data_IF_028803526271
#
_entry.id   IF_028803526271
#
_cell.length_a   1.000
_cell.length_b   1.000
_cell.length_c   1.000
_cell.angle_alpha   90.00
_cell.angle_beta   90.00
_cell.angle_gamma   90.00
#
_symmetry.space_group_name_H-M   'P 1'
#
loop_
_entity.id
_entity.type
_entity.pdbx_description
1 polymer ?
#
# COMPACT_ATOMS: atom_id res chain seq x y z
N UNK A 1 -1.19 -1.33 -5.41
CA UNK A 1 -1.07 0.00 -4.53
C UNK A 1 -0.35 1.13 -5.29
N UNK A 2 0.82 0.90 -5.78
CA UNK A 2 2.05 1.96 -5.90
C UNK A 2 1.58 3.11 -6.76
N UNK A 3 0.36 2.68 -8.03
CA UNK A 3 0.21 3.70 -8.10
C UNK A 3 -1.06 4.50 -7.55
N UNK A 4 -1.76 4.14 -6.50
CA UNK A 4 -2.54 5.45 -5.77
C UNK A 4 -2.12 5.98 -4.97
N UNK A 5 -0.80 5.98 -4.62
CA UNK A 5 0.13 6.71 -3.75
C UNK A 5 0.45 7.66 -5.09
N UNK A 6 1.23 7.07 -5.96
CA UNK A 6 1.59 8.10 -6.98
C UNK A 6 0.66 9.23 -7.80
N UNK A 7 -0.78 8.63 -7.79
CA UNK A 7 -2.05 9.67 -8.25
C UNK A 7 -2.26 10.47 -7.67
N UNK A 8 -1.73 10.70 -6.07
CA UNK A 8 -1.90 11.62 -5.21
C UNK A 8 -1.21 12.50 -4.70
N UNK A 9 0.21 12.27 -5.59
CA UNK A 9 1.06 13.30 -6.15
C UNK A 9 1.23 14.11 -6.53
N UNK A 10 1.67 15.70 -6.19
CA UNK A 10 1.30 16.70 -6.31
C UNK A 10 1.93 16.86 -8.50
N UNK A 11 3.05 16.53 -8.51
CA UNK A 11 3.89 16.63 -9.77
C UNK A 11 3.81 15.17 -10.05
N UNK A 12 2.72 14.06 -10.10
CA UNK A 12 2.76 12.46 -10.64
C UNK A 12 2.19 13.13 -12.76
N UNK A 13 2.92 12.83 -13.60
CA UNK A 13 2.47 13.19 -14.72
C UNK A 13 1.21 13.05 -15.39
N UNK A 14 0.54 11.84 -14.82
CA UNK A 14 -1.04 11.72 -15.57
C UNK A 14 -2.17 12.12 -14.69
N UNK A 15 -1.85 12.16 -13.31
CA UNK A 15 -2.70 13.12 -12.82
C UNK A 15 -2.36 14.35 -12.57
N UNK A 16 -1.54 15.23 -13.18
CA UNK A 16 -1.07 16.40 -12.81
C UNK A 16 -2.35 17.62 -12.69
N UNK A 17 -2.97 17.20 -14.07
CA UNK A 17 -4.13 17.90 -14.35
C UNK A 17 -5.70 18.03 -14.05
N UNK A 18 -5.60 16.70 -12.77
CA UNK A 18 -6.69 16.51 -12.40
C UNK A 18 -6.90 17.41 -10.74
N UNK A 19 -8.50 17.78 -10.60
CA UNK A 19 -8.44 18.24 -9.32
C UNK A 19 -8.37 17.50 -8.04
N UNK A 20 -8.49 17.80 -7.04
CA UNK A 20 -8.52 17.42 -5.67
C UNK A 20 -9.00 16.41 -5.59
N UNK A 21 -10.69 16.20 -6.46
CA UNK A 21 -11.71 15.31 -5.80
C UNK A 21 -11.20 14.30 -6.73
N UNK A 22 -11.11 14.43 -8.12
CA UNK A 22 -10.50 13.46 -9.21
C UNK A 22 -9.55 12.66 -8.76
N UNK A 23 -8.43 13.50 -8.13
CA UNK A 23 -7.35 12.32 -7.78
C UNK A 23 -7.73 11.57 -6.42
N UNK A 24 -8.61 12.30 -5.80
CA UNK A 24 -9.38 10.95 -4.43
C UNK A 24 -9.77 10.22 -5.30
N UNK A 25 -10.72 10.49 -6.19
CA UNK A 25 -11.67 9.33 -6.84
C UNK A 25 -10.33 7.73 -7.70
N UNK A 26 -9.27 9.04 -8.40
CA UNK A 26 -8.02 7.78 -8.58
C UNK A 26 -7.68 7.06 -8.18
N UNK A 27 -7.75 7.49 -7.04
CA UNK A 27 -6.91 7.01 -5.34
C UNK A 27 -7.48 6.11 -5.32
N UNK A 28 -9.03 5.88 -4.50
CA UNK A 28 -9.32 5.22 -4.13
C UNK A 28 -10.04 3.40 -5.23
N UNK A 29 -10.49 4.23 -6.47
CA UNK A 29 -9.64 3.05 -7.55
C UNK A 29 -8.97 2.26 -7.81
N UNK A 30 -7.89 2.79 -8.31
CA UNK A 30 -6.71 2.11 -8.07
C UNK A 30 -6.32 1.03 -6.73
N UNK A 31 -6.58 2.21 -5.67
CA UNK A 31 -6.25 1.19 -4.38
C UNK A 31 -7.15 -0.09 -4.60
N UNK A 32 -8.49 -0.05 -4.85
CA UNK A 32 -9.16 -1.22 -4.82
C UNK A 32 -8.93 -2.36 -5.79
N UNK A 33 -8.55 -2.03 -7.37
CA UNK A 33 -8.20 -2.51 -7.84
C UNK A 33 -7.07 -3.50 -7.81
N UNK A 34 -5.79 -2.91 -7.20
CA UNK A 34 -4.78 -3.21 -6.84
C UNK A 34 -4.95 -4.02 -5.89
N UNK A 35 -5.56 -4.16 -4.82
CA UNK A 35 -6.45 -4.66 -3.34
C UNK A 35 -7.04 -6.08 -3.99
N UNK A 36 -7.82 -6.21 -4.82
CA UNK A 36 -8.47 -7.17 -5.61
C UNK A 36 -7.57 -8.41 -5.99
N UNK A 37 -6.39 -7.82 -6.70
CA UNK A 37 -5.40 -8.50 -7.95
C UNK A 37 -4.46 -9.40 -6.82
N UNK A 38 -4.03 -8.36 -5.89
CA UNK A 38 -3.20 -9.09 -4.07
C UNK A 38 -3.87 -10.24 -3.47
N UNK A 39 -5.18 -10.03 -3.19
CA UNK A 39 -6.09 -10.97 -2.81
C UNK A 39 -6.08 -11.99 -3.28
N UNK A 40 -6.22 -11.95 -4.78
CA UNK A 40 -6.76 -13.03 -5.71
C UNK A 40 -5.32 -14.05 -5.87
N UNK A 41 -4.17 -13.35 -6.42
CA UNK A 41 -3.03 -13.50 -6.72
C UNK A 41 -2.35 -13.95 -4.70
N UNK A 42 -2.69 -13.87 -3.48
CA UNK A 42 -2.07 -14.65 -2.55
C UNK A 42 -3.40 -15.62 -2.36
N UNK A 43 -4.74 -15.34 -2.69
CA UNK A 43 -5.15 -16.90 -1.96
C UNK A 43 -4.50 -18.05 -3.24
N UNK A 44 -4.40 -17.77 -4.32
CA UNK A 44 -3.98 -18.62 -5.50
C UNK A 44 -3.12 -19.05 -4.79
N UNK A 45 -1.89 -18.42 -4.24
CA UNK A 45 -0.69 -18.90 -4.11
C UNK A 45 -0.99 -20.27 -2.63
N UNK A 46 -1.90 -19.58 -1.73
CA UNK A 46 -1.79 -20.16 -0.74
C UNK A 46 -2.75 -21.15 -0.88
N UNK A 47 -4.02 -21.36 -1.61
CA UNK A 47 -4.08 -22.73 -2.16
C UNK A 47 -3.61 -24.00 -2.59
N UNK A 48 -2.34 -23.53 -3.96
CA UNK A 48 -1.65 -24.34 -4.25
C UNK A 48 -0.20 -24.60 -3.67
N UNK A 49 -0.19 -24.06 -2.63
CA UNK A 49 1.41 -24.32 -1.46
C UNK A 49 1.18 -25.24 -0.83
N UNK A 50 2.23 -26.61 -0.70
CA UNK A 50 2.27 -27.48 0.35
C UNK A 50 2.28 -26.92 1.48
N UNK A 51 2.88 -25.69 2.35
CA UNK A 51 3.26 -25.18 2.74
C UNK A 51 3.55 -23.53 2.94
N UNK A 52 2.20 -23.19 3.62
CA UNK A 52 2.19 -21.98 4.01
C UNK A 52 2.89 -21.06 4.62
N UNK A 53 3.55 -19.54 4.15
CA UNK A 53 4.19 -18.64 5.38
C UNK A 53 5.83 -18.78 5.85
N UNK A 54 6.64 -20.12 5.24
CA UNK A 54 7.49 -20.58 6.03
C UNK A 54 8.74 -19.97 5.39
N UNK A 55 8.10 -18.91 4.40
CA UNK A 55 9.81 -18.06 3.77
C UNK A 55 9.14 -16.35 4.12
N UNK A 56 10.46 -15.98 4.14
CA UNK A 56 10.39 -14.32 3.87
C UNK A 56 9.26 -13.70 3.42
N UNK A 57 9.06 -14.14 2.21
CA UNK A 57 8.11 -13.41 1.04
C UNK A 57 6.82 -13.75 1.56
N UNK A 58 6.99 -15.11 2.04
CA UNK A 58 5.05 -15.65 2.41
C UNK A 58 5.31 -14.56 3.68
N UNK A 59 5.97 -14.58 4.69
CA UNK A 59 5.32 -13.85 6.04
C UNK A 59 5.22 -12.36 5.88
N UNK A 60 5.80 -11.84 4.92
CA UNK A 60 5.93 -10.39 4.72
C UNK A 60 5.18 -10.26 3.95
N UNK A 61 3.97 -11.38 3.12
CA UNK A 61 3.26 -11.11 1.79
C UNK A 61 1.75 -11.15 2.87
N UNK A 62 2.35 -11.71 4.26
CA UNK A 62 0.96 -12.46 4.89
C UNK A 62 0.41 -10.90 5.77
N UNK A 63 1.62 -10.57 6.44
CA UNK A 63 1.38 -9.07 7.03
C UNK A 63 0.87 -7.95 5.79
N UNK A 64 1.61 -7.65 4.52
CA UNK A 64 0.88 -7.05 3.48
C UNK A 64 -0.72 -7.23 3.39
N UNK A 65 -0.61 -8.59 2.96
CA UNK A 65 -2.08 -9.05 3.03
C UNK A 65 -3.35 -8.46 4.10
N UNK A 66 -3.06 -8.75 5.24
CA UNK A 66 -3.66 -8.25 6.76
C UNK A 66 -4.04 -6.65 6.65
N UNK A 67 -2.90 -5.90 6.21
CA UNK A 67 -2.64 -4.97 6.31
C UNK A 67 -3.82 -4.20 5.48
N UNK A 68 -3.42 -4.33 4.03
CA UNK A 68 -4.30 -4.61 2.83
C UNK A 68 -5.77 -4.41 3.47
N UNK A 69 -6.35 -5.55 3.71
CA UNK A 69 -7.61 -5.68 3.87
C UNK A 69 -8.43 -4.67 5.02
N UNK A 70 -7.44 -4.73 6.38
CA UNK A 70 -7.62 -3.75 7.46
C UNK A 70 -7.57 -2.18 6.63
N UNK A 71 -6.62 -1.74 5.83
CA UNK A 71 -6.34 -0.56 5.09
C UNK A 71 -7.79 -0.37 4.13
N UNK A 72 -8.47 -1.49 3.50
CA UNK A 72 -9.59 -1.14 2.95
C UNK A 72 -10.81 -0.46 3.54
N UNK A 73 -10.75 -1.42 4.70
CA UNK A 73 -12.24 -0.75 5.56
C UNK A 73 -11.61 0.32 6.19
N UNK A 74 -10.68 0.82 6.69
CA UNK A 74 -10.37 2.59 6.89
C UNK A 74 -10.55 3.24 6.30
N UNK A 75 -9.71 2.37 4.72
CA UNK A 75 -10.42 3.73 3.34
C UNK A 75 -11.97 3.85 3.37
N UNK A 76 -12.78 3.34 3.25
CA UNK A 76 -14.35 3.46 3.13
C UNK A 76 -14.60 4.46 4.36
N UNK A 77 -14.31 4.34 5.79
CA UNK A 77 -14.40 4.77 7.13
C UNK A 77 -14.00 6.57 6.53
N UNK A 78 -12.79 6.29 5.90
CA UNK A 78 -12.44 7.90 5.62
C UNK A 78 -12.96 8.73 4.55
N UNK A 79 -13.40 7.69 3.87
CA UNK A 79 -14.42 8.63 2.21
C UNK A 79 -15.83 9.06 3.43
N UNK A 80 -16.62 7.95 4.48
CA UNK A 80 -17.58 8.22 4.95
C UNK A 80 -17.54 8.84 5.92
N UNK A 81 -16.51 10.04 6.58
CA UNK A 81 -16.63 10.59 7.57
C UNK A 81 -17.88 11.39 8.08
N UNK A 82 -18.45 11.78 6.89
CA UNK A 82 -19.72 12.71 7.41
C UNK A 82 -20.39 12.06 8.37
N UNK A 83 -21.18 10.55 7.86
CA UNK A 83 -22.08 9.92 8.46
C UNK A 83 -21.22 8.96 9.80
N UNK A 84 -19.77 8.87 9.20
CA UNK A 84 -19.46 8.19 10.62
C UNK A 84 -19.00 9.10 11.85
N UNK A 85 -19.02 10.81 11.69
CA UNK A 85 -18.99 11.40 12.62
C UNK A 85 -20.48 11.08 13.74
N UNK A 86 -21.50 10.86 13.54
CA UNK A 86 -22.92 10.17 14.03
C UNK A 86 -22.67 8.80 14.93
N UNK A 87 -21.55 8.60 14.08
CA UNK A 87 -21.15 6.66 15.33
C UNK A 87 -19.91 7.01 15.89
N UNK A 88 -19.68 7.96 16.28
CA UNK A 88 -18.69 8.77 17.35
C UNK A 88 -17.12 8.12 16.97
N UNK A 89 -17.08 8.05 15.91
CA UNK A 89 -15.24 7.84 14.67
C UNK A 89 -14.91 9.70 14.92
N UNK A 90 -13.76 10.18 15.39
CA UNK A 90 -13.33 11.24 15.18
C UNK A 90 -12.70 11.67 13.46
N UNK A 91 -12.86 12.41 12.36
CA UNK A 91 -12.78 12.47 11.39
C UNK A 91 -10.98 12.45 11.11
N UNK A 92 -10.24 12.76 12.70
CA UNK A 92 -8.66 13.11 12.62
C UNK A 92 -8.66 11.49 12.80
N UNK A 93 -8.25 10.82 13.77
CA UNK A 93 -8.79 9.31 13.86
C UNK A 93 -8.83 8.78 13.01
N UNK A 94 -10.22 8.47 12.05
CA UNK A 94 -10.61 7.98 11.34
C UNK A 94 -9.52 8.09 9.37
N UNK A 95 -8.65 9.15 9.54
CA UNK A 95 -7.82 9.48 8.64
C UNK A 95 -5.90 9.36 8.70
N UNK A 96 -6.23 9.42 10.47
CA UNK A 96 -4.73 8.92 10.56
C UNK A 96 -4.63 7.81 10.64
N UNK A 97 -5.03 6.38 11.18
CA UNK A 97 -5.55 5.55 10.81
C UNK A 97 -5.48 4.63 9.60
N UNK A 98 -6.32 5.27 8.82
CA UNK A 98 -5.88 4.92 7.49
C UNK A 98 -4.65 5.22 6.55
N UNK A 99 -3.91 6.46 6.81
CA UNK A 99 -2.55 6.64 6.54
C UNK A 99 -2.09 5.77 7.36
N UNK A 100 -1.75 5.23 8.49
CA UNK A 100 -0.72 4.33 9.28
C UNK A 100 -0.64 3.03 8.37
N UNK A 101 -2.07 2.41 8.46
CA UNK A 101 -2.26 1.02 7.91
C UNK A 101 -2.11 0.92 6.38
N UNK A 102 -2.43 2.00 5.52
CA UNK A 102 -2.20 2.14 4.06
C UNK A 102 -0.59 2.15 4.35
N UNK A 103 0.46 2.59 4.70
CA UNK A 103 2.11 3.00 4.69
C UNK A 103 2.44 1.32 5.12
N UNK A 104 2.29 0.70 6.30
CA UNK A 104 2.49 -1.00 6.73
C UNK A 104 1.95 -1.52 5.71
N UNK A 105 0.95 -2.07 5.37
CA UNK A 105 0.52 -2.64 4.11
C UNK A 105 1.28 -2.18 3.08
N UNK A 106 1.73 -0.98 2.63
CA UNK A 106 2.88 -0.66 1.50
C UNK A 106 3.90 -1.19 1.56
N UNK A 107 4.92 -0.88 2.61
CA UNK A 107 6.09 -1.02 2.94
C UNK A 107 6.51 -2.60 3.12
N UNK A 108 5.09 -3.11 3.68
CA UNK A 108 5.53 -5.20 4.02
C UNK A 108 5.46 -5.15 2.36
N UNK A 109 4.56 -4.85 1.64
CA UNK A 109 4.13 -5.33 0.36
C UNK A 109 5.39 -5.31 -0.36
N UNK A 110 6.69 -4.13 -0.22
CA UNK A 110 7.42 -3.89 -1.24
C UNK A 110 8.25 -4.81 -0.50
N UNK A 111 8.99 -5.04 0.91
CA UNK A 111 10.08 -6.04 1.23
C UNK A 111 9.41 -7.49 0.96
N UNK A 112 8.21 -7.86 1.13
CA UNK A 112 8.00 -9.32 0.20
C UNK A 112 8.36 -9.33 -1.21
N UNK A 113 7.99 -8.07 -2.23
CA UNK A 113 8.27 -8.16 -3.32
C UNK A 113 9.88 -8.36 -3.78
N UNK A 114 10.81 -7.64 -2.95
CA UNK A 114 12.31 -7.48 -2.82
C UNK A 114 12.56 -9.09 -2.71
N UNK A 115 12.34 -9.41 -2.20
CA UNK A 115 11.71 -11.57 -1.58
C UNK A 115 11.50 -12.08 -2.31
N UNK A 116 10.61 -11.94 -3.34
CA UNK A 116 10.15 -12.51 -4.47
C UNK A 116 11.29 -12.74 -5.78
N UNK A 117 12.01 -11.37 -6.15
CA UNK A 117 13.32 -10.78 -7.17
C UNK A 117 13.89 -11.75 -6.36
N UNK A 118 14.25 -11.93 -5.28
CA UNK A 118 15.43 -12.60 -4.79
C UNK A 118 15.76 -14.02 -4.82
N UNK A 119 14.55 -14.70 -4.97
CA UNK A 119 13.89 -16.19 -5.43
C UNK A 119 14.72 -16.67 -6.72
N UNK A 120 15.63 -17.58 -6.36
CA UNK A 120 16.42 -18.41 -8.07
C UNK A 120 15.09 -18.65 -9.02
N UNK A 121 13.91 -19.22 -9.23
CA UNK A 121 13.36 -18.80 -10.01
C UNK A 121 13.44 -17.75 -10.40
N UNK A 122 13.27 -16.61 -10.20
CA UNK A 122 13.12 -15.46 -10.91
C UNK A 122 14.69 -14.94 -11.32
N UNK A 123 15.46 -14.92 -10.23
CA UNK A 123 16.68 -14.88 -10.71
C UNK A 123 17.16 -15.43 -12.10
N UNK A 124 17.01 -16.89 -12.30
CA UNK A 124 16.91 -17.27 -13.41
C UNK A 124 16.28 -17.35 -14.56
N UNK A 125 15.06 -16.31 -14.67
CA UNK A 125 14.73 -16.35 -15.26
C UNK A 125 15.30 -14.66 -16.65
N UNK A 126 15.40 -14.00 -15.68
CA UNK A 126 15.81 -12.54 -15.85
C UNK A 126 17.10 -12.20 -15.98
N UNK A 127 18.16 -13.03 -15.03
CA UNK A 127 19.39 -12.87 -14.58
C UNK A 127 19.76 -12.26 -13.06
N UNK A 128 20.73 -12.07 -12.48
CA UNK A 128 21.21 -12.25 -11.01
C UNK A 128 20.98 -10.40 -11.03
N UNK A 129 21.97 -9.81 -11.40
CA UNK A 129 21.88 -8.28 -12.01
C UNK A 129 20.89 -7.94 -12.20
N UNK A 130 19.56 -8.00 -12.99
CA UNK A 130 18.50 -7.11 -13.43
C UNK A 130 17.17 -7.54 -12.24
N UNK A 131 17.63 -8.68 -11.16
CA UNK A 131 16.82 -9.07 -10.23
C UNK A 131 17.15 -8.23 -8.57
N UNK A 132 18.59 -7.68 -9.06
CA UNK A 132 19.47 -7.08 -7.76
C UNK A 132 18.49 -5.32 -8.30
N UNK A 133 18.82 -4.90 -9.64
CA UNK A 133 18.21 -3.49 -10.25
C UNK A 133 16.52 -3.28 -9.47
N UNK A 134 15.62 -4.57 -9.94
CA UNK A 134 14.76 -4.62 -9.56
C UNK A 134 14.52 -4.33 -7.96
N UNK A 135 14.89 -4.85 -6.61
CA UNK A 135 15.25 -4.84 -5.35
C UNK A 135 15.60 -3.14 -5.10
N UNK A 136 16.49 -3.07 -5.60
CA UNK A 136 16.86 -1.19 -5.51
C UNK A 136 16.34 -0.13 -5.97
N UNK A 137 15.28 -0.59 -7.29
CA UNK A 137 14.14 0.46 -7.90
C UNK A 137 13.20 -0.09 -7.35
N UNK A 138 12.90 -0.86 -6.34
CA UNK A 138 11.36 -0.90 -5.48
C UNK A 138 11.97 -0.45 -4.06
N UNK A 139 13.02 -0.47 -3.35
CA UNK A 139 13.50 0.09 -2.10
C UNK A 139 13.41 1.61 -2.61
N UNK A 140 13.99 2.06 -3.97
CA UNK A 140 13.86 3.59 -4.13
C UNK A 140 12.35 4.08 -3.90
N UNK A 141 11.37 3.61 -4.79
CA UNK A 141 10.51 4.26 -4.75
C UNK A 141 9.03 4.15 -3.66
N UNK A 142 9.79 2.40 -3.06
CA UNK A 142 8.82 2.48 -1.85
C UNK A 142 9.12 3.92 -0.67
N UNK A 143 10.59 3.98 -0.59
CA UNK A 143 11.09 5.17 0.33
C UNK A 143 10.73 6.36 -0.59
N UNK A 144 10.41 7.06 -1.85
CA UNK A 144 9.94 8.23 -2.06
C UNK A 144 8.37 8.79 -2.01
N UNK A 145 7.58 7.23 -2.18
CA UNK A 145 5.97 6.90 -2.43
C UNK A 145 6.01 7.52 -0.62
N UNK A 146 6.72 6.58 0.61
CA UNK A 146 6.29 6.84 1.77
C UNK A 146 6.65 8.54 2.60
N UNK A 147 7.12 9.27 1.62
CA UNK A 147 7.39 10.39 2.25
C UNK A 147 6.47 11.65 2.51
N UNK A 148 5.29 11.75 1.67
CA UNK A 148 4.08 12.63 1.58
C UNK A 148 3.12 11.67 2.51
N UNK A 149 3.16 10.54 2.52
CA UNK A 149 1.58 9.63 3.69
C UNK A 149 2.63 10.16 4.99
N UNK A 150 3.82 10.18 4.76
CA UNK A 150 4.49 9.84 6.27
C UNK A 150 4.71 11.09 7.23
N UNK A 151 5.12 12.85 6.31
CA UNK A 151 4.66 13.66 6.47
C UNK A 151 3.27 14.17 7.16
N UNK A 152 2.40 13.48 6.36
CA UNK A 152 0.80 14.33 6.82
C UNK A 152 0.54 13.39 7.93
N UNK A 153 1.06 12.34 8.12
CA UNK A 153 0.40 11.65 9.32
C UNK A 153 1.06 12.16 10.32
N UNK A 154 2.45 12.63 10.94
CA UNK A 154 3.07 13.66 11.40
C UNK A 154 2.20 14.45 11.78
N UNK A 155 1.81 15.32 10.75
CA UNK A 155 1.45 16.55 10.80
C UNK A 155 -0.26 16.45 11.48
N UNK A 156 -0.55 15.59 11.17
CA UNK A 156 -2.56 15.28 11.58
C UNK A 156 -2.21 14.51 12.95
N UNK A 157 -0.85 13.77 13.46
CA UNK A 157 -0.64 13.63 15.20
C UNK A 157 -0.38 15.03 15.88
N UNK A 158 0.49 15.79 14.97
CA UNK A 158 0.61 17.21 15.90
C UNK A 158 -0.63 17.96 16.50
N UNK A 159 -1.47 18.29 15.49
CA UNK A 159 -2.70 19.05 15.18
C UNK A 159 -3.92 18.16 16.10
N UNK A 160 -3.81 16.70 16.24
CA UNK A 160 -5.06 16.21 17.02
C UNK A 160 -4.60 16.26 18.60
N UNK A 161 -3.43 16.47 19.31
CA UNK A 161 -2.84 16.02 20.46
C UNK A 161 -2.43 17.76 21.17
N UNK A 162 -2.67 18.80 20.19
CA UNK A 162 -2.86 20.18 20.69
C UNK A 162 -4.15 20.67 20.93
#
# INVERSE_FOLDING_TARGET
MGQSFLGLAPYNSWSIELNTVEKRRGHWILALLGSILIMAGSFYAMVFKTLNFNTMHGKYGLVALVFTVVNLVTGVAALYTVPLKKICIPPSLSKITHLVFGVVAFVTSAISLCYSYDKNAFKNWIGADAALGCIILTGIFTGLLCINPLYTTYKRFVTAFK
#
